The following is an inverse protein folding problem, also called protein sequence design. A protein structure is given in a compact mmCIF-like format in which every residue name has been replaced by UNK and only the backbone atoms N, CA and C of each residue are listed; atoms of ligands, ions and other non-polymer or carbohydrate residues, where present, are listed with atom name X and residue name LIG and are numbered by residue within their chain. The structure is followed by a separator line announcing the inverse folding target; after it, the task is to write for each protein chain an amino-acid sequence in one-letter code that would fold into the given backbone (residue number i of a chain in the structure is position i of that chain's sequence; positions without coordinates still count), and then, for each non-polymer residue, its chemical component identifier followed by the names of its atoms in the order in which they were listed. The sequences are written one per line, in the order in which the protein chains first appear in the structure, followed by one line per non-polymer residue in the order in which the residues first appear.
data_IF_979743339559
#
_entry.id   IF_979743339559
#
_cell.length_a   1.000
_cell.length_b   1.000
_cell.length_c   1.000
_cell.angle_alpha   90.00
_cell.angle_beta   90.00
_cell.angle_gamma   90.00
#
_symmetry.space_group_name_H-M   'P 1'
#
loop_
_entity.id
_entity.type
_entity.pdbx_description
1 polymer ?
#
# COMPACT_ATOMS: atom_id res chain seq x y z
N UNK A 1 24.41 3.82 -8.68
CA UNK A 1 23.95 2.64 -8.41
C UNK A 1 24.41 2.26 -6.90
N UNK A 2 26.22 1.92 -6.80
CA UNK A 2 26.88 2.34 -5.65
C UNK A 2 26.58 3.22 -4.44
N UNK A 3 26.67 4.11 -5.03
CA UNK A 3 26.84 4.93 -4.13
C UNK A 3 25.07 5.32 -3.53
N UNK A 4 24.09 5.07 -4.34
CA UNK A 4 23.06 5.38 -3.66
C UNK A 4 22.77 4.22 -2.81
N UNK A 5 23.06 2.94 -3.24
CA UNK A 5 23.19 1.35 -2.40
C UNK A 5 23.88 1.93 -0.92
N UNK A 6 25.22 2.59 -1.11
CA UNK A 6 26.22 2.96 0.25
C UNK A 6 24.96 3.72 0.85
N UNK A 7 24.65 5.15 0.00
CA UNK A 7 23.54 6.16 1.09
C UNK A 7 22.39 5.10 2.10
N UNK A 8 21.96 4.23 0.92
CA UNK A 8 20.55 3.72 1.40
C UNK A 8 20.94 2.60 3.02
N UNK A 9 22.31 2.37 2.93
CA UNK A 9 22.67 1.26 3.79
C UNK A 9 23.08 2.45 5.08
N UNK A 10 23.79 3.39 4.85
CA UNK A 10 24.49 4.05 5.94
C UNK A 10 22.94 4.73 6.99
N UNK A 11 22.04 4.91 6.39
CA UNK A 11 20.56 5.52 6.43
C UNK A 11 19.86 4.59 7.28
N UNK A 12 20.09 3.50 7.29
CA UNK A 12 19.28 2.22 7.46
C UNK A 12 18.56 1.37 6.95
N UNK A 13 18.29 1.88 5.88
CA UNK A 13 17.33 1.76 4.90
C UNK A 13 17.73 0.10 4.08
N UNK A 14 16.91 -0.52 4.86
CA UNK A 14 17.22 -2.50 4.19
C UNK A 14 15.48 -2.81 4.10
N UNK A 15 15.24 -3.75 3.45
CA UNK A 15 13.81 -4.93 3.58
C UNK A 15 13.48 -5.31 4.81
N UNK A 16 14.65 -5.19 6.00
CA UNK A 16 14.50 -5.93 7.62
C UNK A 16 13.30 -4.08 8.24
N UNK A 17 14.08 -2.79 7.57
CA UNK A 17 13.49 -2.03 7.77
C UNK A 17 12.43 -1.39 7.60
N UNK A 18 11.50 -2.10 6.47
CA UNK A 18 10.14 -2.24 5.95
C UNK A 18 9.67 -3.25 6.54
N UNK A 19 9.86 -4.39 6.82
CA UNK A 19 9.50 -5.67 7.92
C UNK A 19 9.12 -5.20 9.12
N UNK A 20 10.24 -4.15 9.72
CA UNK A 20 9.85 -3.56 10.98
C UNK A 20 8.95 -2.07 11.05
N UNK A 21 9.07 -1.51 10.21
CA UNK A 21 8.10 -0.38 9.54
C UNK A 21 6.67 -1.25 9.58
N UNK A 22 6.62 -1.84 9.11
CA UNK A 22 5.04 -2.46 8.71
C UNK A 22 4.47 -3.79 9.68
N UNK A 23 5.49 -3.45 10.99
CA UNK A 23 5.07 -4.92 12.01
C UNK A 23 3.87 -4.27 12.96
N UNK A 24 2.91 -5.10 12.85
CA UNK A 24 1.82 -3.92 13.74
C UNK A 24 0.60 -3.34 12.99
N UNK A 25 0.02 -1.94 13.53
CA UNK A 25 -0.81 -1.45 12.29
C UNK A 25 -0.13 0.30 11.91
N UNK A 26 0.55 -0.05 10.72
CA UNK A 26 1.29 0.77 10.16
C UNK A 26 0.46 1.91 10.05
N UNK A 27 0.87 3.35 10.27
CA UNK A 27 0.23 4.55 10.14
C UNK A 27 0.94 6.14 8.98
N UNK A 28 0.42 6.42 8.15
CA UNK A 28 1.12 7.61 7.98
C UNK A 28 2.23 8.32 8.72
N UNK A 29 2.18 8.75 9.95
CA UNK A 29 2.97 8.97 10.58
C UNK A 29 3.82 8.01 11.39
N UNK A 30 3.53 6.76 11.38
CA UNK A 30 4.53 5.52 11.98
C UNK A 30 5.95 5.18 10.84
N UNK A 31 5.42 4.91 9.94
CA UNK A 31 5.96 4.65 8.20
C UNK A 31 5.91 5.06 7.39
N UNK A 32 5.62 6.50 6.96
CA UNK A 32 5.27 6.94 6.42
C UNK A 32 6.43 7.56 5.35
N UNK A 33 7.59 8.11 6.24
CA UNK A 33 8.70 8.81 5.61
C UNK A 33 9.39 7.61 5.28
N UNK A 34 9.69 6.45 6.03
CA UNK A 34 10.71 5.42 5.65
C UNK A 34 10.46 4.89 4.83
N UNK A 35 9.26 4.36 4.09
CA UNK A 35 8.61 3.86 3.06
C UNK A 35 8.80 4.58 1.77
N UNK A 36 8.80 6.26 2.15
CA UNK A 36 8.52 7.05 0.81
C UNK A 36 10.59 6.92 0.34
N UNK A 37 11.17 6.57 1.54
CA UNK A 37 12.63 6.35 1.16
C UNK A 37 13.31 5.91 0.15
N UNK A 38 12.54 4.44 0.10
CA UNK A 38 13.08 3.58 -0.29
C UNK A 38 12.74 3.95 -2.14
N UNK A 39 13.77 3.21 -2.80
CA UNK A 39 13.58 3.26 -4.25
C UNK A 39 13.55 2.25 -5.16
N UNK A 40 12.52 1.79 -6.10
CA UNK A 40 12.57 1.31 -6.72
C UNK A 40 13.76 0.67 -7.55
N UNK A 41 13.78 -0.93 -7.98
CA UNK A 41 15.47 -1.15 -8.76
C UNK A 41 14.52 -1.31 -10.11
N UNK A 42 15.24 -0.30 -10.79
CA UNK A 42 15.29 0.14 -12.30
C UNK A 42 16.46 -0.92 -12.88
N UNK A 43 15.82 -1.80 -13.87
CA UNK A 43 16.41 -2.68 -14.78
C UNK A 43 18.32 -2.16 -14.80
N UNK A 44 18.46 -3.30 -14.56
CA UNK A 44 20.36 -3.10 -14.06
C UNK A 44 21.07 -3.58 -15.54
N UNK A 45 21.07 -2.76 -17.22
CA UNK A 45 21.73 -3.01 -18.24
C UNK A 45 23.29 -2.64 -17.55
N UNK A 46 23.30 -2.60 -15.99
CA UNK A 46 25.07 -2.25 -15.68
C UNK A 46 25.42 -2.84 -14.26
N UNK A 47 24.64 -4.08 -14.19
CA UNK A 47 25.64 -4.71 -12.83
C UNK A 47 26.75 -5.50 -13.48
N UNK A 48 27.71 -5.29 -12.48
CA UNK A 48 28.58 -6.69 -12.86
C UNK A 48 27.94 -7.98 -12.89
N UNK A 49 28.76 -8.69 -13.36
CA UNK A 49 28.58 -9.88 -13.33
C UNK A 49 29.22 -10.82 -12.13
N UNK A 50 28.50 -10.63 -10.88
CA UNK A 50 28.94 -11.39 -9.45
C UNK A 50 27.65 -11.62 -8.96
N UNK A 51 28.10 -12.89 -7.66
CA UNK A 51 27.50 -12.63 -6.52
C UNK A 51 27.85 -11.78 -5.59
N UNK A 52 26.92 -11.46 -4.72
CA UNK A 52 26.99 -11.40 -3.18
C UNK A 52 25.59 -11.78 -3.04
N UNK A 53 25.94 -12.96 -2.24
CA UNK A 53 24.41 -13.61 -1.26
C UNK A 53 24.49 -12.25 0.12
N UNK A 54 24.22 -11.20 -0.70
CA UNK A 54 23.83 -10.25 0.51
C UNK A 54 22.65 -10.75 1.36
N UNK A 55 22.58 -10.70 2.44
CA UNK A 55 21.34 -10.97 3.16
C UNK A 55 19.81 -10.63 2.35
N UNK A 56 19.14 -11.21 2.25
CA UNK A 56 17.89 -10.45 1.95
C UNK A 56 17.41 -9.55 2.65
N UNK A 57 17.67 -9.52 3.63
CA UNK A 57 17.37 -8.09 4.65
C UNK A 57 17.93 -7.06 5.27
N UNK A 58 19.23 -7.03 4.00
CA UNK A 58 20.21 -6.19 3.81
C UNK A 58 20.28 -5.26 2.51
N UNK A 59 19.37 -6.11 1.07
CA UNK A 59 19.20 -5.53 0.35
C UNK A 59 17.99 -4.04 0.09
N UNK A 60 18.60 -3.37 -0.35
CA UNK A 60 18.02 -1.53 0.01
C UNK A 60 17.35 -1.17 -1.08
N UNK A 61 17.00 -1.79 -1.89
CA UNK A 61 16.01 -1.74 -3.15
C UNK A 61 14.86 -2.89 -2.90
N UNK A 62 13.33 -2.06 -3.77
CA UNK A 62 12.58 -2.96 -4.08
C UNK A 62 11.96 -3.36 -5.45
N UNK A 63 11.73 -4.26 -5.71
CA UNK A 63 11.45 -4.58 -6.90
C UNK A 63 10.34 -3.92 -7.51
N UNK A 64 10.20 -3.76 -8.93
CA UNK A 64 8.62 -3.12 -9.27
C UNK A 64 8.00 -4.00 -9.52
N UNK A 65 6.71 -3.85 -9.41
CA UNK A 65 5.07 -5.18 -9.09
C UNK A 65 4.84 -5.68 -10.19
N UNK A 66 5.60 -5.46 -11.10
CA UNK A 66 5.59 -6.43 -12.55
C UNK A 66 6.52 -7.35 -12.13
N UNK A 67 8.18 -7.17 -11.90
CA UNK A 67 9.26 -7.92 -11.64
C UNK A 67 8.28 -8.97 -10.34
N UNK A 68 7.67 -8.30 -9.41
CA UNK A 68 7.09 -9.31 -8.31
C UNK A 68 6.44 -10.75 -8.79
N UNK A 69 5.87 -9.79 -9.68
CA UNK A 69 5.09 -10.91 -10.41
C UNK A 69 5.30 -12.08 -11.29
N UNK A 70 6.42 -11.35 -12.17
CA UNK A 70 6.75 -12.74 -12.34
C UNK A 70 7.72 -14.01 -11.64
N UNK A 71 8.07 -12.73 -10.55
CA UNK A 71 8.22 -14.56 -9.55
C UNK A 71 7.74 -15.29 -9.26
N UNK A 72 6.35 -14.47 -8.67
CA UNK A 72 4.98 -15.30 -7.99
C UNK A 72 5.09 -16.60 -9.40
N UNK A 73 5.15 -15.83 -10.52
CA UNK A 73 4.44 -17.20 -11.74
C UNK A 73 5.78 -18.29 -11.71
N UNK A 74 7.22 -18.12 -11.49
CA UNK A 74 8.25 -19.00 -11.20
C UNK A 74 7.71 -19.66 -9.99
N UNK A 75 7.42 -19.21 -8.76
CA UNK A 75 7.21 -19.92 -7.65
C UNK A 75 6.35 -21.12 -8.02
N UNK A 76 4.97 -20.53 -8.77
CA UNK A 76 3.72 -21.56 -8.89
C UNK A 76 4.62 -22.08 -9.65
N UNK A 77 4.96 -22.24 -11.02
CA UNK A 77 6.07 -23.01 -12.47
C UNK A 77 6.65 -24.12 -11.52
N UNK A 78 7.57 -23.81 -10.79
CA UNK A 78 7.93 -25.09 -9.55
C UNK A 78 7.49 -25.82 -8.86
N UNK A 79 6.49 -25.19 -8.25
CA UNK A 79 5.40 -25.98 -7.18
C UNK A 79 4.43 -27.15 -8.27
N UNK A 80 4.48 -26.50 -9.13
CA UNK A 80 3.23 -27.69 -10.12
C UNK A 80 4.37 -28.60 -10.88
N UNK A 81 5.65 -28.78 -11.08
CA UNK A 81 6.24 -29.22 -11.74
C UNK A 81 6.93 -30.32 -10.04
N UNK A 82 7.01 -30.10 -9.62
CA UNK A 82 7.02 -30.66 -8.22
C UNK A 82 6.28 -30.59 -6.70
N UNK A 83 5.48 -31.86 -6.81
CA UNK A 83 4.40 -32.03 -5.87
C UNK A 83 4.84 -32.05 -4.33
N UNK A 84 4.27 -31.04 -3.59
CA UNK A 84 4.59 -31.19 -2.14
C UNK A 84 5.78 -30.10 -1.96
N UNK A 85 6.60 -29.54 -2.81
CA UNK A 85 7.80 -28.60 -2.58
C UNK A 85 6.67 -27.02 -1.96
N UNK A 86 7.17 -27.15 -0.81
CA UNK A 86 7.04 -25.94 -0.18
C UNK A 86 7.30 -24.24 -0.57
N UNK A 87 7.30 -23.76 -0.38
CA UNK A 87 7.33 -22.12 -0.98
C UNK A 87 8.73 -21.69 -0.59
N UNK A 88 8.79 -21.77 1.06
CA UNK A 88 10.26 -21.33 1.20
C UNK A 88 11.47 -22.53 1.29
N UNK A 89 10.89 -23.51 0.37
CA UNK A 89 12.70 -23.79 -0.20
C UNK A 89 12.38 -23.96 -2.18
N UNK A 90 12.13 -23.25 -2.23
CA UNK A 90 12.46 -22.77 -3.22
C UNK A 90 12.95 -20.93 -3.53
N UNK A 91 13.99 -21.08 -3.93
CA UNK A 91 14.54 -20.23 -4.41
C UNK A 91 14.86 -19.56 -6.01
N UNK A 92 14.36 -18.11 -6.04
CA UNK A 92 14.01 -17.12 -7.16
C UNK A 92 15.57 -16.64 -8.09
N UNK A 93 16.35 -17.56 -9.05
CA UNK A 93 16.85 -16.29 -9.94
C UNK A 93 16.25 -15.46 -10.69
N UNK A 94 16.46 -14.16 -9.93
CA UNK A 94 16.62 -12.71 -11.40
C UNK A 94 17.86 -12.73 -11.51
N UNK A 95 17.94 -12.96 -13.18
CA UNK A 95 19.25 -12.84 -14.49
C UNK A 95 19.63 -11.51 -13.61
N UNK A 96 21.31 -11.31 -13.50
CA UNK A 96 21.84 -10.17 -13.69
C UNK A 96 20.89 -9.77 -12.24
N UNK A 97 20.62 -9.76 -11.10
CA UNK A 97 20.71 -9.55 -9.86
C UNK A 97 21.01 -10.16 -8.88
N UNK A 98 20.56 -11.44 -8.71
CA UNK A 98 20.72 -12.32 -8.23
C UNK A 98 19.40 -13.57 -7.50
N UNK A 99 19.70 -14.02 -6.46
CA UNK A 99 19.04 -15.29 -6.26
C UNK A 99 18.58 -14.63 -4.80
N UNK A 100 16.47 -14.82 -4.78
CA UNK A 100 15.69 -14.23 -3.70
C UNK A 100 15.12 -15.59 -3.47
N UNK A 101 14.56 -15.70 -2.02
CA UNK A 101 14.32 -16.55 -1.11
C UNK A 101 12.27 -15.75 -1.56
N UNK A 102 11.14 -16.70 -1.45
CA UNK A 102 10.43 -16.26 -1.56
C UNK A 102 9.55 -15.36 -0.54
N UNK A 103 9.86 -15.47 1.04
CA UNK A 103 10.01 -14.84 1.94
C UNK A 103 10.31 -13.31 1.70
N UNK A 104 11.30 -12.89 0.99
CA UNK A 104 11.79 -11.79 0.92
C UNK A 104 11.15 -11.06 0.02
N UNK A 105 11.02 -11.24 -1.41
CA UNK A 105 9.65 -10.77 -2.31
C UNK A 105 8.65 -10.54 -1.78
N UNK A 106 8.41 -11.49 -0.70
CA UNK A 106 6.80 -11.36 0.10
C UNK A 106 7.00 -9.10 1.14
N UNK A 107 8.07 -9.40 1.43
CA UNK A 107 8.64 -8.12 2.16
C UNK A 107 8.48 -7.21 0.92
N UNK A 108 9.01 -7.08 0.00
CA UNK A 108 9.19 -6.22 -1.22
C UNK A 108 7.59 -6.13 -1.66
N UNK A 109 6.63 -7.12 -1.75
CA UNK A 109 5.57 -6.82 -2.09
C UNK A 109 4.22 -5.83 -1.32
N UNK A 110 5.06 -6.42 0.05
CA UNK A 110 4.18 -5.78 0.95
C UNK A 110 4.43 -4.03 1.09
N UNK A 111 5.51 -3.53 0.53
CA UNK A 111 6.00 -2.16 0.47
C UNK A 111 4.88 -1.24 -0.21
N UNK A 112 4.22 -2.27 -1.21
CA UNK A 112 3.79 -1.39 -2.41
C UNK A 112 2.40 -1.04 -2.47
N UNK A 113 1.58 -1.65 -1.42
CA UNK A 113 0.52 -1.24 -1.17
C UNK A 113 0.35 0.06 -0.13
N UNK A 114 1.03 -0.36 1.42
CA UNK A 114 1.33 1.00 1.98
C UNK A 114 2.02 2.36 1.03
N UNK A 115 3.00 2.13 0.65
CA UNK A 115 3.84 3.26 0.06
C UNK A 115 2.32 4.00 -1.16
N UNK A 116 1.45 3.24 -1.61
CA UNK A 116 0.03 4.02 -2.38
C UNK A 116 -0.53 4.38 -1.45
N UNK A 117 -0.72 4.39 -0.60
CA UNK A 117 -1.84 4.71 0.83
C UNK A 117 -0.99 6.00 1.40
N UNK A 118 0.00 5.70 1.53
CA UNK A 118 1.25 6.78 1.60
C UNK A 118 1.16 8.28 1.14
N UNK A 119 1.33 7.98 -0.24
CA UNK A 119 0.94 8.80 -1.28
C UNK A 119 -0.07 9.27 -1.66
N UNK A 120 -1.37 8.55 -1.35
CA UNK A 120 -2.97 9.00 -1.23
C UNK A 120 -3.55 9.98 -0.20
N UNK A 121 -2.51 9.80 1.47
CA UNK A 121 -2.60 10.33 2.07
C UNK A 121 -1.89 11.86 1.97
N UNK A 122 -0.92 12.14 1.58
CA UNK A 122 0.22 12.95 1.05
C UNK A 122 -0.49 14.22 -0.25
N UNK A 123 -1.19 13.17 -0.77
CA UNK A 123 -2.07 13.70 -2.29
C UNK A 123 -3.39 14.80 -1.32
N UNK A 124 -4.16 13.68 -0.29
CA UNK A 124 -5.43 14.79 -0.12
C UNK A 124 -5.03 16.06 0.98
N UNK A 125 -3.91 15.66 1.93
CA UNK A 125 -3.29 16.66 2.53
C UNK A 125 -2.92 18.24 2.07
N UNK A 126 -2.09 17.73 0.66
CA UNK A 126 -2.10 18.56 -0.32
C UNK A 126 -3.24 19.69 -0.90
N UNK A 127 -4.50 18.86 -1.16
CA UNK A 127 -5.29 19.12 -1.73
C UNK A 127 -6.33 19.58 -0.55
N UNK A 128 -6.47 19.35 0.82
CA UNK A 128 -7.32 20.07 2.11
C UNK A 128 -6.18 21.64 2.10
N UNK A 129 -5.34 21.83 2.14
CA UNK A 129 -4.41 23.14 1.90
C UNK A 129 -4.56 24.03 0.64
N UNK A 130 -4.69 23.20 -0.37
CA UNK A 130 -4.83 23.77 -1.42
C UNK A 130 -6.01 24.68 -1.96
N UNK A 131 -7.52 23.91 -1.24
CA UNK A 131 -8.70 24.61 -1.51
C UNK A 131 -9.20 25.49 -0.23
N UNK A 132 -9.81 26.57 -0.72
CA UNK A 132 -10.25 27.48 -0.54
C UNK A 132 -11.74 27.64 -0.23
N UNK A 133 -12.12 27.22 1.32
CA UNK A 133 -13.34 27.06 1.25
C UNK A 133 -14.31 28.28 1.31
N UNK A 134 -13.39 29.44 1.49
CA UNK A 134 -14.26 30.95 1.82
C UNK A 134 -14.78 31.36 0.45
N UNK A 135 -14.15 30.66 -0.80
CA UNK A 135 -14.48 31.25 -1.94
C UNK A 135 -16.22 30.56 -2.74
N UNK A 136 -15.67 29.19 -1.58
CA UNK A 136 -17.03 28.43 -2.57
C UNK A 136 -18.68 28.28 -2.40
N UNK A 137 -19.10 29.04 -1.34
CA UNK A 137 -20.46 29.00 -0.41
C UNK A 137 -21.05 30.16 -0.45
N UNK A 138 -22.26 30.52 -1.25
CA UNK A 138 -23.69 31.01 -0.15
C UNK A 138 -23.63 30.62 1.02
N UNK A 139 -24.01 30.93 2.39
CA UNK A 139 -24.57 30.67 3.80
C UNK A 139 -24.84 29.70 4.13
N UNK A 140 -26.01 29.04 2.98
CA UNK A 140 -26.43 27.92 2.98
C UNK A 140 -25.75 26.45 3.33
N UNK A 141 -24.41 26.36 2.46
CA UNK A 141 -23.62 25.38 1.77
C UNK A 141 -22.70 25.63 2.99
N UNK A 142 -21.87 26.59 4.26
CA UNK A 142 -20.74 26.21 4.85
C UNK A 142 -20.09 25.24 5.58
N UNK A 143 -19.50 24.51 4.95
CA UNK A 143 -18.47 23.85 5.86
C UNK A 143 -17.57 24.00 6.26
N UNK A 144 -17.78 24.13 7.69
CA UNK A 144 -16.19 24.23 8.83
C UNK A 144 -15.37 23.36 8.18
N UNK A 145 -14.08 23.67 8.53
CA UNK A 145 -12.99 22.99 8.42
C UNK A 145 -12.42 22.52 9.06
N UNK A 146 -12.97 21.37 9.30
CA UNK A 146 -12.29 20.38 10.40
C UNK A 146 -10.48 20.45 10.47
N UNK A 147 -10.04 21.38 11.86
CA UNK A 147 -8.76 21.82 12.13
C UNK A 147 -7.84 20.16 12.72
N UNK A 148 -8.80 19.11 12.60
CA UNK A 148 -8.01 17.80 13.20
C UNK A 148 -8.17 17.16 12.13
N UNK A 149 -8.56 17.09 11.31
CA UNK A 149 -8.98 16.22 10.05
C UNK A 149 -7.29 15.84 9.52
N UNK A 150 -6.05 16.66 9.09
CA UNK A 150 -4.98 16.32 8.57
C UNK A 150 -4.55 15.47 9.76
N UNK A 151 -4.51 15.68 11.31
CA UNK A 151 -4.03 14.34 12.03
C UNK A 151 -4.73 13.14 12.38
N UNK A 152 -5.85 13.26 11.85
CA UNK A 152 -6.48 12.05 11.45
C UNK A 152 -6.72 10.88 10.47
N UNK A 153 -6.23 12.06 9.52
CA UNK A 153 -5.59 11.31 8.02
C UNK A 153 -4.31 10.64 8.58
N UNK A 154 -3.06 11.10 9.01
CA UNK A 154 -2.45 10.66 9.53
C UNK A 154 -2.15 9.56 10.50
N UNK A 155 -2.69 9.11 11.49
CA UNK A 155 -2.95 8.44 11.84
C UNK A 155 -4.16 7.59 11.65
N UNK A 156 -4.38 7.21 10.81
CA UNK A 156 -5.12 6.12 9.88
C UNK A 156 -4.40 5.09 9.37
N UNK A 157 -4.40 3.83 9.79
CA UNK A 157 -4.05 2.81 9.36
C UNK A 157 -3.99 2.20 7.80
N UNK A 158 -2.40 2.43 7.19
CA UNK A 158 -2.01 2.52 6.13
C UNK A 158 -2.72 1.16 5.07
N UNK A 159 -3.25 0.30 5.69
CA UNK A 159 -3.62 -0.90 5.27
C UNK A 159 -5.23 -1.05 5.11
N UNK A 160 -5.76 -0.37 6.01
CA UNK A 160 -7.27 0.08 6.26
C UNK A 160 -8.13 0.22 4.51
N UNK A 161 -9.32 -0.15 4.75
CA UNK A 161 -10.36 0.25 3.53
C UNK A 161 -10.77 1.62 3.38
N UNK A 162 -10.44 2.03 4.28
CA UNK A 162 -10.39 3.79 4.65
C UNK A 162 -9.47 4.48 3.73
N UNK A 163 -8.63 4.11 3.57
CA UNK A 163 -7.76 4.81 2.46
C UNK A 163 -7.97 4.31 0.92
N UNK A 164 -9.08 3.10 0.69
CA UNK A 164 -9.28 3.51 -1.12
C UNK A 164 -10.16 3.91 -0.93
N UNK A 165 -11.17 4.64 0.03
CA UNK A 165 -11.75 5.91 -0.12
C UNK A 165 -11.37 7.60 -0.24
N UNK A 166 -9.86 7.64 0.15
CA UNK A 166 -9.35 8.59 -0.19
C UNK A 166 -9.02 9.17 -1.32
N UNK A 167 -8.67 8.24 -1.99
CA UNK A 167 -8.39 8.55 -3.45
C UNK A 167 -9.33 9.36 -3.84
N UNK A 168 -10.56 9.38 -3.53
CA UNK A 168 -12.04 10.01 -4.61
C UNK A 168 -11.64 11.34 -3.76
N UNK A 169 -11.38 11.94 -2.96
CA UNK A 169 -11.59 13.23 -2.33
C UNK A 169 -10.40 14.02 -3.19
N UNK A 170 -9.13 13.60 -3.38
CA UNK A 170 -8.14 14.16 -4.28
C UNK A 170 -8.03 13.72 -5.73
N UNK A 171 -9.03 13.76 -6.42
CA UNK A 171 -9.59 14.10 -7.63
C UNK A 171 -10.50 14.84 -8.51
N UNK A 172 -11.01 15.83 -7.49
CA UNK A 172 -11.69 17.37 -7.79
C UNK A 172 -13.23 17.10 -8.26
N UNK A 173 -12.78 16.33 -9.32
CA UNK A 173 -14.20 16.34 -9.77
C UNK A 173 -14.58 14.81 -10.27
N UNK A 174 -15.88 14.39 -9.49
CA UNK A 174 -16.31 13.14 -9.77
C UNK A 174 -17.08 12.12 -11.18
N UNK A 175 -15.81 12.02 -11.90
CA UNK A 175 -16.22 11.88 -13.53
C UNK A 175 -17.31 10.68 -12.91
N UNK A 176 -18.23 10.40 -14.36
CA UNK A 176 -18.55 8.65 -13.98
C UNK A 176 -18.19 7.65 -13.78
N UNK A 177 -17.03 7.47 -14.24
CA UNK A 177 -15.81 6.19 -13.95
C UNK A 177 -15.41 6.42 -12.56
N UNK A 178 -15.46 7.50 -11.91
CA UNK A 178 -14.81 7.16 -10.43
C UNK A 178 -16.07 7.53 -9.61
N UNK A 179 -17.43 7.87 -9.89
CA UNK A 179 -18.67 7.90 -9.78
C UNK A 179 -19.32 6.09 -9.40
N UNK A 180 -18.90 5.91 -10.90
CA UNK A 180 -19.15 4.04 -10.75
C UNK A 180 -18.28 3.56 -9.65
N UNK A 181 -16.74 3.80 -9.55
CA UNK A 181 -15.89 2.77 -8.75
C UNK A 181 -16.22 3.48 -7.52
N UNK A 182 -17.09 4.31 -6.64
CA UNK A 182 -17.38 5.14 -5.61
C UNK A 182 -18.53 3.79 -5.60
N UNK A 183 -19.40 3.96 -6.22
CA UNK A 183 -20.32 2.92 -6.05
C UNK A 183 -20.38 1.55 -6.00
N UNK A 184 -19.60 1.34 -6.93
CA UNK A 184 -18.65 -0.42 -6.44
C UNK A 184 -18.58 -0.73 -5.04
N UNK A 185 -17.85 0.16 -4.84
CA UNK A 185 -16.95 0.47 -3.10
C UNK A 185 -18.48 0.55 -2.18
N UNK A 186 -19.35 1.13 -2.04
CA UNK A 186 -20.36 1.22 -0.87
C UNK A 186 -21.09 0.44 -1.31
N UNK A 187 -21.58 -0.39 -2.16
CA UNK A 187 -22.88 -1.39 -2.38
C UNK A 187 -21.77 -2.61 -1.85
N UNK A 188 -20.33 -2.69 -2.01
CA UNK A 188 -19.83 -4.25 -1.74
C UNK A 188 -19.57 -4.16 0.07
N UNK A 189 -18.87 -2.69 0.56
CA UNK A 189 -19.16 -2.73 1.87
C UNK A 189 -20.30 -2.72 2.51
N UNK A 190 -21.88 -2.34 1.88
CA UNK A 190 -22.96 -2.54 2.62
C UNK A 190 -23.50 -4.25 2.89
N UNK A 191 -22.85 -4.61 2.34
CA UNK A 191 -22.87 -6.34 2.56
C UNK A 191 -23.10 -7.08 3.59
N UNK A 192 -21.94 -6.29 4.64
CA UNK A 192 -21.67 -6.85 5.98
C UNK A 192 -22.49 -6.39 7.49
N UNK A 193 -23.51 -5.44 6.62
CA UNK A 193 -24.50 -4.48 7.58
C UNK A 193 -25.68 -4.70 7.80
N UNK A 194 -26.41 -6.05 7.70
CA UNK A 194 -27.97 -6.21 7.49
C UNK A 194 -28.65 -7.53 8.26
N UNK A 195 -27.76 -8.12 9.43
CA UNK A 195 -28.81 -9.08 9.98
C UNK A 195 -29.61 -8.41 11.40
N UNK A 196 -30.37 -7.72 11.54
CA UNK A 196 -31.38 -7.21 12.18
C UNK A 196 -32.30 -7.11 11.55
N UNK A 197 -32.83 -8.46 12.26
CA UNK A 197 -34.40 -9.05 11.91
C UNK A 197 -35.48 -8.04 12.47
N UNK A 198 -36.32 -7.53 12.16
CA UNK A 198 -37.56 -6.39 12.79
C UNK A 198 -37.73 -7.46 13.53
N UNK A 199 -38.11 -6.96 14.99
CA UNK A 199 -38.89 -7.64 15.74
C UNK A 199 -40.37 -6.90 15.57
N UNK A 200 -41.50 -7.70 15.19
CA UNK A 200 -42.93 -7.34 15.41
C UNK A 200 -43.46 -7.63 16.22
N UNK A 201 -43.79 -6.51 17.08
CA UNK A 201 -44.59 -6.35 17.90
C UNK A 201 -45.98 -6.49 17.39
N UNK A 202 -46.54 -7.56 17.90
CA UNK A 202 -47.96 -7.68 17.90
C UNK A 202 -48.49 -7.77 18.75
N UNK A 203 -49.47 -6.34 19.33
CA UNK A 203 -50.07 -6.52 20.39
C UNK A 203 -51.83 -6.05 19.62
N UNK A 204 -53.14 -6.93 20.13
CA UNK A 204 -54.22 -6.58 20.35
C UNK A 204 -54.71 -6.28 19.43
N UNK A 205 -55.93 -7.08 18.80
CA UNK A 205 -57.18 -7.47 19.90
C UNK A 205 -58.55 -7.79 18.92
N UNK A 206 -59.11 -9.11 19.72
CA UNK A 206 -60.40 -9.47 19.93
C UNK A 206 -60.53 -10.41 21.17
#
# INVERSE_FOLDING_TARGET
MARDDSDMHERRLSLKSIKEALSGEATHESAGQLLNQFKQFVNASQLPPGKPITDACEFTRVFAWDLLRKCDAKVTAYQRNRRGLAEQNIAIEVVGVGIFMPCTLSIMKQWHRPLTAVKTVERVLHWISSVDVSLLCDTSFHVETDPNLPATLKSMPLLSEQINVLDFAAKGSLEDTTMWTAMQKIIRNGQYGSDDQPNYCEHHQK
#
